data_IF_020079361582
#
_entry.id   IF_020079361582
#
_cell.length_a   1.000
_cell.length_b   1.000
_cell.length_c   1.000
_cell.angle_alpha   90.00
_cell.angle_beta   90.00
_cell.angle_gamma   90.00
#
_symmetry.space_group_name_H-M   'P 1'
#
loop_
_entity.id
_entity.type
_entity.pdbx_description
1 polymer ?
#
# COMPACT_ATOMS: atom_id res chain seq x y z
N UNK A 1 -49.17 -5.36 15.03
CA UNK A 1 -48.89 -4.12 15.67
C UNK A 1 -47.49 -3.62 16.16
N UNK A 2 -46.82 -2.94 16.39
CA UNK A 2 -45.40 -2.25 16.06
C UNK A 2 -44.42 -3.28 15.86
N UNK A 3 -43.92 -2.54 14.71
CA UNK A 3 -42.47 -2.86 14.41
C UNK A 3 -40.90 -2.43 15.42
N UNK A 4 -40.97 -2.87 16.71
CA UNK A 4 -39.78 -2.69 17.28
C UNK A 4 -38.70 -2.72 16.21
N UNK A 5 -37.91 -1.34 15.38
CA UNK A 5 -36.98 -0.94 15.00
C UNK A 5 -36.15 -0.78 16.41
N UNK A 6 -35.07 -1.78 16.12
CA UNK A 6 -33.77 -1.70 16.83
C UNK A 6 -33.00 -1.26 15.59
N UNK A 7 -32.16 0.11 15.73
CA UNK A 7 -31.31 0.23 14.93
C UNK A 7 -30.20 -1.02 14.30
N UNK A 8 -30.22 -2.17 13.00
CA UNK A 8 -29.38 -2.28 13.20
C UNK A 8 -27.92 -1.93 12.75
N UNK A 9 -27.19 -2.04 14.10
CA UNK A 9 -25.35 -1.47 13.69
C UNK A 9 -24.89 -2.28 12.56
N UNK A 10 -24.69 -1.47 11.75
CA UNK A 10 -23.92 -1.45 10.43
C UNK A 10 -22.28 -1.95 11.41
N UNK A 11 -21.70 -3.02 10.82
CA UNK A 11 -20.33 -3.69 11.05
C UNK A 11 -19.58 -3.43 9.77
N UNK A 12 -18.27 -3.14 9.81
CA UNK A 12 -17.27 -3.80 8.63
C UNK A 12 -16.87 -4.75 8.59
N UNK A 13 -16.85 -5.31 7.07
CA UNK A 13 -17.00 -6.34 7.13
C UNK A 13 -15.35 -6.94 6.90
N UNK A 14 -14.33 -6.34 7.18
CA UNK A 14 -12.96 -6.46 7.51
C UNK A 14 -12.53 -6.84 8.71
N UNK A 15 -12.77 -5.66 9.69
CA UNK A 15 -12.04 -5.41 10.61
C UNK A 15 -13.58 -5.63 11.84
N UNK A 16 -14.60 -5.80 11.65
CA UNK A 16 -15.62 -5.97 12.36
C UNK A 16 -16.24 -5.12 13.13
N UNK A 17 -15.91 -3.87 13.32
CA UNK A 17 -15.97 -2.68 13.90
C UNK A 17 -17.52 -1.87 13.25
N UNK A 18 -18.35 -1.86 14.29
CA UNK A 18 -19.77 -0.94 14.43
C UNK A 18 -19.50 0.23 13.92
N UNK A 19 -20.18 1.28 13.19
CA UNK A 19 -20.38 2.21 12.68
C UNK A 19 -20.39 3.07 13.90
N UNK A 20 -19.96 3.30 15.18
CA UNK A 20 -20.06 4.25 16.09
C UNK A 20 -18.57 4.25 15.78
N UNK A 21 -17.79 3.66 15.89
CA UNK A 21 -16.12 3.18 16.02
C UNK A 21 -15.64 3.34 14.79
N UNK A 22 -15.74 4.26 13.89
CA UNK A 22 -14.97 4.43 12.97
C UNK A 22 -15.87 5.56 12.60
N UNK A 23 -14.56 6.79 12.04
CA UNK A 23 -15.58 7.90 11.50
C UNK A 23 -16.44 7.96 10.05
N UNK A 24 -15.87 6.94 9.23
CA UNK A 24 -16.79 6.52 7.99
C UNK A 24 -17.14 5.25 7.60
N UNK A 25 -18.35 4.99 7.41
CA UNK A 25 -18.40 3.15 6.83
C UNK A 25 -19.07 3.39 5.59
N UNK A 26 -18.11 2.85 4.86
CA UNK A 26 -18.98 3.14 3.19
C UNK A 26 -19.93 1.87 3.06
N UNK A 27 -21.16 1.86 2.07
CA UNK A 27 -22.01 0.77 2.06
C UNK A 27 -21.37 0.49 0.37
N UNK A 28 -21.37 -0.62 0.30
CA UNK A 28 -21.55 -1.33 -0.89
C UNK A 28 -22.99 -2.35 -1.41
N UNK A 29 -22.59 -3.12 -2.21
CA UNK A 29 -24.04 -4.25 -2.35
C UNK A 29 -23.54 -5.34 -1.55
N UNK A 30 -24.36 -5.19 -0.10
CA UNK A 30 -24.60 -5.97 0.81
C UNK A 30 -23.00 -6.24 1.41
N UNK A 31 -22.40 -5.15 1.43
CA UNK A 31 -20.65 -5.71 2.13
C UNK A 31 -20.62 -4.01 2.51
N UNK A 32 -19.90 -4.19 3.83
CA UNK A 32 -19.54 -2.46 4.61
C UNK A 32 -17.79 -2.46 4.76
N UNK A 33 -17.25 -1.15 4.00
CA UNK A 33 -15.72 -0.97 4.71
C UNK A 33 -15.57 0.40 5.36
N UNK A 34 -14.69 0.33 6.38
CA UNK A 34 -14.77 1.68 7.16
C UNK A 34 -13.76 1.86 6.64
N UNK A 35 -13.16 3.43 7.01
CA UNK A 35 -12.51 4.58 6.23
C UNK A 35 -10.89 4.11 6.93
N UNK A 36 -10.89 3.60 7.70
CA UNK A 36 -9.30 2.17 8.46
C UNK A 36 -9.10 1.39 7.38
N UNK A 37 -10.07 0.59 6.81
CA UNK A 37 -9.59 -0.53 6.50
C UNK A 37 -8.71 -0.10 4.90
N UNK A 38 -10.10 0.94 4.59
CA UNK A 38 -9.59 1.40 2.94
C UNK A 38 -8.23 1.64 3.32
N UNK A 39 -7.76 2.54 4.06
CA UNK A 39 -6.06 3.12 4.55
C UNK A 39 -5.39 2.14 4.25
N UNK A 40 -5.52 1.54 5.33
CA UNK A 40 -4.92 -0.04 5.37
C UNK A 40 -4.65 -0.86 3.90
N UNK A 41 -5.87 -1.23 3.05
CA UNK A 41 -5.45 -1.58 2.09
C UNK A 41 -4.90 -0.96 0.65
N UNK A 42 -4.73 0.63 1.41
CA UNK A 42 -4.02 0.84 0.08
C UNK A 42 -2.45 0.96 0.33
N UNK A 43 -2.56 1.00 1.70
CA UNK A 43 -0.91 1.19 1.99
C UNK A 43 -0.24 -0.50 1.48
N UNK A 44 -1.29 -1.44 2.11
CA UNK A 44 -0.62 -2.83 1.54
C UNK A 44 -0.32 -3.13 0.13
N UNK A 45 -1.48 -2.34 -0.37
CA UNK A 45 -1.39 -2.18 -2.24
C UNK A 45 -0.30 -1.51 -2.84
N UNK A 46 0.25 -0.30 -1.99
CA UNK A 46 1.01 0.41 -2.24
C UNK A 46 2.79 -0.75 -2.02
N UNK A 47 2.90 -0.98 -1.13
CA UNK A 47 3.63 -2.19 -0.36
C UNK A 47 4.21 -2.90 -1.59
N UNK A 48 3.00 -3.70 -2.10
CA UNK A 48 3.11 -4.79 -3.15
C UNK A 48 3.16 -4.35 -4.75
N UNK A 49 2.84 -3.19 -4.81
CA UNK A 49 3.18 -2.28 -5.71
C UNK A 49 4.04 -2.78 -6.19
N UNK A 50 4.70 -3.35 -7.60
CA UNK A 50 6.43 -3.60 -8.17
C UNK A 50 6.41 -2.01 -7.64
N UNK A 51 7.92 -1.80 -6.80
CA UNK A 51 8.58 -0.43 -6.82
C UNK A 51 8.40 -0.34 -8.64
N UNK A 52 8.28 0.81 -9.26
CA UNK A 52 8.67 1.02 -10.46
C UNK A 52 10.46 0.70 -10.31
N UNK A 53 10.89 -0.51 -10.10
CA UNK A 53 12.27 -1.20 -10.61
C UNK A 53 12.58 0.61 -11.70
N UNK A 54 13.49 1.01 -11.15
CA UNK A 54 14.17 1.95 -12.31
C UNK A 54 14.67 0.85 -12.99
N UNK A 55 14.24 1.07 -13.82
CA UNK A 55 14.78 0.31 -15.72
C UNK A 55 15.74 0.89 -15.17
N UNK A 56 17.13 0.39 -15.20
CA UNK A 56 18.38 0.22 -14.81
C UNK A 56 18.63 -0.13 -16.02
N UNK A 57 18.64 0.83 -17.32
CA UNK A 57 18.74 0.17 -18.49
C UNK A 57 19.98 -0.24 -18.13
N UNK A 58 19.88 -1.50 -18.64
CA UNK A 58 21.43 -2.31 -18.77
C UNK A 58 22.06 -2.13 -19.58
N UNK A 59 21.60 -1.16 -20.44
CA UNK A 59 22.40 -0.89 -21.94
C UNK A 59 23.32 0.40 -21.76
N UNK A 60 23.01 1.20 -19.73
CA UNK A 60 24.01 1.94 -19.37
C UNK A 60 24.96 1.40 -17.97
N UNK A 61 25.05 0.21 -17.97
CA UNK A 61 26.12 -0.29 -17.26
C UNK A 61 27.54 0.01 -17.46
N UNK A 62 28.25 0.41 -17.19
CA UNK A 62 29.34 0.88 -17.37
C UNK A 62 30.48 0.00 -17.55
N UNK A 63 31.18 -0.86 -19.17
CA UNK A 63 32.00 -1.30 -18.66
C UNK A 63 32.81 -2.03 -17.59
N UNK A 64 33.11 -2.95 -17.24
CA UNK A 64 33.98 -3.56 -15.99
C UNK A 64 35.33 -2.27 -16.03
N UNK A 65 35.77 -2.37 -17.54
CA UNK A 65 37.30 -1.42 -17.59
C UNK A 65 36.99 -0.29 -17.31
N UNK A 66 35.49 0.63 -17.46
CA UNK A 66 35.15 2.09 -16.71
C UNK A 66 34.98 2.27 -15.95
N UNK A 67 34.38 1.04 -14.85
CA UNK A 67 34.17 0.88 -13.47
C UNK A 67 35.57 1.22 -12.46
N UNK A 68 36.78 0.07 -13.09
CA UNK A 68 37.82 0.51 -12.68
C UNK A 68 38.55 1.48 -12.89
N UNK A 69 38.36 2.29 -13.81
CA UNK A 69 39.07 3.90 -14.19
C UNK A 69 38.81 4.93 -13.43
N UNK A 70 36.73 4.99 -12.87
CA UNK A 70 36.68 6.02 -12.20
C UNK A 70 37.23 5.80 -11.10
N UNK A 71 37.42 4.36 -10.20
CA UNK A 71 37.56 3.94 -9.15
C UNK A 71 39.07 4.36 -9.16
N UNK A 72 40.24 3.57 -9.83
CA UNK A 72 41.63 4.34 -9.43
C UNK A 72 41.73 5.76 -10.00
N UNK A 73 40.70 7.12 -9.90
CA UNK A 73 40.78 8.59 -9.77
C UNK A 73 40.46 8.62 -8.45
N UNK A 74 39.95 8.17 -7.81
CA UNK A 74 39.60 8.09 -6.18
C UNK A 74 40.19 7.40 -5.23
N UNK A 75 40.80 6.04 -5.77
CA UNK A 75 41.44 5.29 -4.79
C UNK A 75 42.87 5.33 -5.32
N UNK A 76 43.78 5.23 -4.60
CA UNK A 76 45.08 5.17 -4.75
C UNK A 76 45.69 4.21 -3.63
N UNK A 77 45.66 2.68 -4.28
CA UNK A 77 46.79 1.77 -3.19
C UNK A 77 45.88 0.69 -2.79
N UNK A 78 44.65 0.74 -2.90
CA UNK A 78 44.44 -0.82 -2.75
C UNK A 78 44.60 -2.04 -3.52
#
# INVERSE_FOLDING_TARGET
MSTTSTPEILHCSFCNRNAHEVANLIAGKGVYICDVCVQNSVEILKKNAPTPTLRTDVTSLPKPSQIKRQLDQHVIGQ
#
